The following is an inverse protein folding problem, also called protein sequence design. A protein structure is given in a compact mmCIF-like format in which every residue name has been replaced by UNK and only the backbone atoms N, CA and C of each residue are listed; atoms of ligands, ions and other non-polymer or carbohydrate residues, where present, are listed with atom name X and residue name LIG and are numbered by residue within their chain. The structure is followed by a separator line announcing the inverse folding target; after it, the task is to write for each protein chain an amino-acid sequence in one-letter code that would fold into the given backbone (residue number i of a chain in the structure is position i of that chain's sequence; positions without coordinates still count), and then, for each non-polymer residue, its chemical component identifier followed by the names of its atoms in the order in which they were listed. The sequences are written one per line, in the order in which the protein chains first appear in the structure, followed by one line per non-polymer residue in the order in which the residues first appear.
data_IF_004945035228
#
_entry.id   IF_004945035228
#
_cell.length_a   1.000
_cell.length_b   1.000
_cell.length_c   1.000
_cell.angle_alpha   90.00
_cell.angle_beta   90.00
_cell.angle_gamma   90.00
#
_symmetry.space_group_name_H-M   'P 1'
#
loop_
_entity.id
_entity.type
_entity.pdbx_description
1 polymer ?
#
# COMPACT_ATOMS: atom_id res chain seq x y z
N UNK A 1 35.68 -0.82 31.07
CA UNK A 1 35.01 -0.10 30.34
C UNK A 1 34.48 -0.22 29.09
N UNK A 2 35.91 -0.23 28.26
CA UNK A 2 35.46 -0.30 27.09
C UNK A 2 34.93 -1.12 25.93
N UNK A 3 34.88 -1.99 26.84
CA UNK A 3 34.14 -3.69 25.94
C UNK A 3 32.43 -3.16 26.78
N UNK A 4 32.46 -2.81 27.27
CA UNK A 4 30.70 -2.78 27.86
C UNK A 4 30.21 -1.72 26.37
N UNK A 5 31.29 -0.96 25.84
CA UNK A 5 30.83 0.27 25.28
C UNK A 5 30.33 0.19 23.58
N UNK A 6 31.60 -0.97 23.60
CA UNK A 6 31.88 -1.95 21.96
C UNK A 6 30.57 -2.93 21.41
N UNK A 7 30.27 -3.15 22.82
CA UNK A 7 28.96 -4.29 22.67
C UNK A 7 27.50 -3.17 22.56
N UNK A 8 27.56 -1.80 23.08
CA UNK A 8 26.09 -0.90 22.61
C UNK A 8 26.15 -0.45 21.08
N UNK A 9 27.28 -0.41 20.56
CA UNK A 9 27.20 0.22 19.58
C UNK A 9 27.11 -1.04 18.37
N UNK A 10 27.64 -2.33 19.08
CA UNK A 10 27.33 -3.02 18.03
C UNK A 10 25.64 -3.34 17.73
N UNK A 11 24.72 -3.71 19.01
CA UNK A 11 23.36 -3.34 19.37
C UNK A 11 22.84 -2.19 18.17
N UNK A 12 23.22 -1.30 18.45
CA UNK A 12 22.53 -0.14 17.98
C UNK A 12 22.47 -0.18 16.19
N UNK A 13 24.01 -0.79 15.76
CA UNK A 13 23.85 -0.88 14.47
C UNK A 13 22.57 -2.06 13.85
N UNK A 14 22.50 -3.51 14.78
CA UNK A 14 21.47 -3.94 14.63
C UNK A 14 20.18 -3.92 14.34
N UNK A 15 19.88 -2.70 14.90
CA UNK A 15 18.60 -1.99 14.88
C UNK A 15 17.99 -0.98 13.85
N UNK A 16 18.54 -0.53 13.00
CA UNK A 16 18.81 -0.06 11.65
C UNK A 16 17.95 -0.88 10.40
N UNK A 17 16.85 -1.62 11.40
CA UNK A 17 16.31 -2.39 9.97
C UNK A 17 15.19 -0.92 8.89
N UNK A 18 15.79 -1.30 7.59
CA UNK A 18 14.78 -0.97 6.28
C UNK A 18 14.06 -1.22 6.21
N UNK A 19 12.36 -0.17 6.55
CA UNK A 19 11.24 -0.19 6.32
C UNK A 19 10.79 -0.12 5.11
N UNK A 20 10.33 -1.07 4.43
CA UNK A 20 9.60 -1.33 3.13
C UNK A 20 8.55 -0.43 2.92
N UNK A 21 8.21 0.07 1.99
CA UNK A 21 7.61 0.96 1.64
C UNK A 21 5.59 0.28 1.56
N UNK A 22 5.35 0.42 2.68
CA UNK A 22 3.90 -0.40 2.75
C UNK A 22 3.11 0.85 3.75
N UNK A 23 2.03 1.07 3.09
CA UNK A 23 0.94 1.80 3.41
C UNK A 23 -0.15 0.98 4.10
N UNK A 24 -1.00 1.67 4.56
CA UNK A 24 -2.31 1.82 5.45
C UNK A 24 -3.33 2.89 5.09
N UNK A 25 -4.42 2.81 4.24
CA UNK A 25 -5.25 3.42 4.11
C UNK A 25 -6.69 3.57 4.36
N UNK A 26 -7.45 4.25 5.46
CA UNK A 26 -9.14 4.07 5.53
C UNK A 26 -9.61 5.42 4.56
N UNK A 27 -10.53 4.78 4.27
CA UNK A 27 -11.70 5.78 3.27
C UNK A 27 -12.98 5.59 4.01
N UNK A 28 -13.37 6.93 4.89
CA UNK A 28 -14.48 7.08 5.12
C UNK A 28 -15.37 8.17 4.37
N UNK A 29 -14.31 8.94 3.68
CA UNK A 29 -15.14 10.31 2.99
C UNK A 29 -15.29 9.38 1.06
N UNK A 30 -16.21 9.93 0.51
CA UNK A 30 -16.44 9.35 -0.90
C UNK A 30 -16.89 10.81 -1.86
N UNK A 31 -16.56 11.93 -1.60
CA UNK A 31 -16.79 13.11 -1.98
C UNK A 31 -15.71 13.15 -2.89
N UNK A 32 -14.74 12.51 -2.61
CA UNK A 32 -13.28 12.54 -3.70
C UNK A 32 -12.53 11.48 -3.68
N UNK A 33 -11.55 11.52 -5.20
CA UNK A 33 -10.70 10.71 -5.14
C UNK A 33 -9.40 10.93 -4.50
N UNK A 34 -9.08 9.62 -4.44
CA UNK A 34 -7.74 9.45 -3.37
C UNK A 34 -7.03 8.91 -4.45
N UNK A 35 -5.70 9.45 -4.56
CA UNK A 35 -4.90 9.11 -5.41
C UNK A 35 -3.26 9.33 -4.57
N UNK A 36 -2.60 8.21 -4.55
CA UNK A 36 -1.14 8.24 -4.05
C UNK A 36 -0.06 7.55 -5.00
N UNK A 37 1.30 7.64 -4.71
CA UNK A 37 1.99 7.05 -5.27
C UNK A 37 3.14 6.47 -4.88
N UNK A 38 3.96 4.87 -4.95
CA UNK A 38 4.88 4.96 -4.19
C UNK A 38 5.54 5.03 -5.21
N UNK A 39 7.31 6.04 -4.86
CA UNK A 39 8.02 6.05 -5.71
C UNK A 39 8.93 4.53 -5.52
N UNK A 40 9.43 4.07 -7.21
CA UNK A 40 10.17 3.31 -7.18
C UNK A 40 11.70 3.88 -6.66
N UNK A 41 12.47 2.49 -5.92
CA UNK A 41 13.77 2.71 -5.55
C UNK A 41 14.17 1.36 -6.16
N UNK A 42 15.02 1.58 -6.37
CA UNK A 42 16.46 0.83 -7.48
C UNK A 42 16.21 -0.55 -7.16
N UNK A 43 15.00 -1.10 -6.68
CA UNK A 43 14.71 -2.61 -6.85
C UNK A 43 14.41 -3.30 -8.07
N UNK A 44 15.31 -4.54 -8.90
CA UNK A 44 15.60 -4.76 -9.83
C UNK A 44 14.03 -6.02 -9.96
N UNK A 45 13.41 -6.50 -8.86
CA UNK A 45 12.52 -7.26 -8.85
C UNK A 45 11.88 -7.30 -7.20
N UNK A 46 10.34 -7.27 -7.62
CA UNK A 46 9.56 -7.51 -5.91
C UNK A 46 8.35 -7.22 -6.57
N UNK A 47 7.19 -7.62 -5.57
CA UNK A 47 5.65 -7.55 -5.70
C UNK A 47 5.28 -6.23 -5.27
N UNK A 48 4.16 -6.06 -6.33
CA UNK A 48 3.23 -4.88 -5.92
C UNK A 48 1.96 -5.43 -5.31
N UNK A 49 1.57 -5.32 -4.05
CA UNK A 49 0.94 -6.22 -3.30
C UNK A 49 -0.14 -4.84 -3.29
N UNK A 50 -1.66 -5.16 -2.81
CA UNK A 50 -2.83 -4.42 -2.30
C UNK A 50 -3.65 -5.53 -2.06
N UNK A 51 -4.04 -5.28 -0.28
CA UNK A 51 -5.44 -5.63 0.08
C UNK A 51 -6.68 -4.58 0.34
N UNK A 52 -7.82 -4.97 0.28
CA UNK A 52 -8.70 -4.36 0.09
C UNK A 52 -9.80 -5.15 0.79
N UNK A 53 -10.19 -4.32 2.18
CA UNK A 53 -11.17 -4.72 3.11
C UNK A 53 -12.36 -3.92 3.40
N UNK A 54 -13.41 -3.84 3.35
CA UNK A 54 -14.42 -3.52 3.85
C UNK A 54 -15.84 -3.47 3.54
N UNK A 55 -16.54 -2.24 3.23
CA UNK A 55 -18.05 -2.40 2.31
C UNK A 55 -18.35 -0.39 2.07
N UNK A 56 -18.74 -1.14 0.59
CA UNK A 56 -19.41 0.31 -0.14
C UNK A 56 -20.86 0.42 -0.11
N UNK A 57 -21.62 1.40 -0.12
CA UNK A 57 -23.07 1.44 -0.56
C UNK A 57 -23.19 1.31 -2.17
N UNK A 58 -22.52 1.65 -3.04
CA UNK A 58 -22.54 1.15 -4.48
C UNK A 58 -20.96 1.13 -4.67
N UNK A 59 -20.75 1.06 -6.22
CA UNK A 59 -19.50 0.97 -6.86
C UNK A 59 -18.65 1.65 -6.69
N UNK A 60 -17.20 1.39 -6.34
CA UNK A 60 -16.16 1.80 -6.51
C UNK A 60 -15.12 1.63 -7.25
N UNK A 61 -14.15 2.21 -7.92
CA UNK A 61 -13.22 1.75 -8.70
C UNK A 61 -11.69 2.13 -8.22
N UNK A 62 -11.01 0.83 -8.25
CA UNK A 62 -9.53 0.99 -7.32
C UNK A 62 -8.94 0.96 -8.54
N UNK A 63 -7.83 1.70 -8.83
CA UNK A 63 -6.34 1.21 -9.67
C UNK A 63 -5.60 1.02 -8.59
N UNK A 64 -4.66 -0.14 -8.87
CA UNK A 64 -3.44 -0.29 -8.24
C UNK A 64 -2.39 -0.78 -9.29
N UNK A 65 -1.30 0.13 -9.47
CA UNK A 65 -0.32 -0.01 -10.59
C UNK A 65 -1.55 -0.15 -11.96
N UNK A 66 -0.82 -1.58 -12.85
CA UNK A 66 -1.42 -1.58 -14.16
C UNK A 66 -2.52 -2.51 -14.03
N UNK A 67 -3.07 -2.31 -12.89
CA UNK A 67 -4.24 -2.90 -12.63
C UNK A 67 -5.39 -2.18 -12.69
N UNK A 68 -6.87 -2.33 -13.22
CA UNK A 68 -8.15 -1.55 -12.01
C UNK A 68 -9.16 -2.49 -11.77
N UNK A 69 -10.23 -2.19 -10.79
CA UNK A 69 -11.23 -3.15 -10.72
C UNK A 69 -11.91 -2.06 -10.28
N UNK A 70 -13.37 -2.81 -10.49
CA UNK A 70 -14.58 -2.28 -9.87
C UNK A 70 -14.96 -3.35 -9.09
N UNK A 71 -15.50 -2.77 -7.38
CA UNK A 71 -15.80 -2.89 -6.55
C UNK A 71 -17.47 -2.79 -6.14
N UNK A 72 -18.21 -3.39 -5.60
CA UNK A 72 -19.97 -3.16 -4.89
C UNK A 72 -19.92 -4.27 -3.77
N UNK A 73 -20.48 -3.23 -2.55
CA UNK A 73 -20.74 -3.76 -1.29
C UNK A 73 -19.54 -4.54 -0.61
N UNK A 74 -19.62 -5.73 0.34
CA UNK A 74 -18.91 -6.44 1.42
C UNK A 74 -17.36 -6.56 -0.01
N UNK A 75 -16.59 -6.07 0.70
CA UNK A 75 -15.21 -6.60 -0.21
C UNK A 75 -14.04 -7.15 1.06
N UNK A 76 -13.21 -8.19 0.32
CA UNK A 76 -11.99 -8.88 0.84
C UNK A 76 -11.38 -9.25 -0.36
N UNK A 77 -10.73 -8.28 -0.86
CA UNK A 77 -9.75 -8.91 -1.64
C UNK A 77 -8.29 -8.89 -1.45
N UNK A 78 -7.42 -9.13 -2.42
CA UNK A 78 -5.92 -8.75 -2.48
C UNK A 78 -4.98 -9.37 -3.91
N UNK A 79 -4.74 -8.46 -4.55
CA UNK A 79 -3.82 -8.24 -5.61
C UNK A 79 -2.16 -8.19 -5.79
N UNK A 80 -1.79 -9.35 -5.98
CA UNK A 80 -0.45 -9.55 -6.11
C UNK A 80 0.02 -9.33 -7.66
N UNK A 81 0.98 -8.62 -7.98
CA UNK A 81 1.34 -8.81 -9.21
C UNK A 81 3.29 -8.63 -9.26
N UNK A 82 3.86 -9.42 -10.14
CA UNK A 82 5.38 -8.61 -10.54
C UNK A 82 5.65 -7.36 -10.83
N UNK A 83 6.30 -7.06 -10.30
CA UNK A 83 7.03 -5.54 -10.15
C UNK A 83 8.40 -5.36 -10.44
N UNK A 84 8.68 -4.96 -11.80
CA UNK A 84 10.26 -5.32 -12.19
C UNK A 84 11.03 -3.97 -11.83
N UNK A 85 10.52 -3.10 -10.93
CA UNK A 85 11.20 -1.85 -10.99
C UNK A 85 10.76 -1.04 -12.51
N UNK A 86 11.60 0.35 -12.61
CA UNK A 86 11.62 1.21 -12.96
C UNK A 86 10.87 2.33 -13.30
N UNK A 87 9.31 2.41 -12.30
CA UNK A 87 8.22 3.25 -12.88
C UNK A 87 7.71 2.75 -11.31
N UNK A 88 6.91 4.46 -11.09
CA UNK A 88 6.26 4.32 -9.75
C UNK A 88 4.68 3.64 -9.49
N UNK A 89 4.61 3.57 -8.55
CA UNK A 89 3.25 2.59 -8.19
C UNK A 89 2.45 3.46 -8.03
N UNK A 90 1.15 3.81 -8.77
CA UNK A 90 -0.16 4.56 -8.73
C UNK A 90 -1.22 3.56 -7.94
N UNK A 91 -1.40 4.27 -6.95
CA UNK A 91 -3.00 3.67 -6.01
C UNK A 91 -4.06 4.90 -6.64
N UNK A 92 -5.06 4.57 -7.09
CA UNK A 92 -6.36 5.53 -6.94
C UNK A 92 -6.94 4.69 -6.45
N UNK A 93 -7.98 5.40 -5.97
CA UNK A 93 -9.62 4.96 -5.49
C UNK A 93 -10.23 6.34 -5.86
N UNK A 94 -11.57 5.92 -6.65
CA UNK A 94 -12.38 6.64 -7.29
C UNK A 94 -13.67 6.20 -6.64
N UNK A 95 -14.21 6.89 -6.02
CA UNK A 95 -15.78 6.69 -5.29
C UNK A 95 -16.86 6.38 -6.21
N UNK A 96 -16.54 6.61 -7.37
CA UNK A 96 -17.41 6.74 -8.79
C UNK A 96 -18.79 6.76 -8.10
N UNK A 97 -20.07 5.79 -8.05
CA UNK A 97 -21.58 6.20 -7.74
C UNK A 97 -21.61 5.48 -6.28
N UNK A 98 -20.86 5.09 -5.60
CA UNK A 98 -20.39 5.28 -3.96
C UNK A 98 -20.52 6.44 -3.07
N UNK A 99 -21.51 6.47 -2.43
CA UNK A 99 -21.78 7.86 -1.34
C UNK A 99 -21.47 7.65 0.39
N UNK A 100 -21.60 6.35 0.60
CA UNK A 100 -21.01 5.72 1.96
C UNK A 100 -20.36 4.32 2.16
N UNK A 101 -19.39 4.42 2.84
CA UNK A 101 -18.83 2.98 3.49
C UNK A 101 -17.61 3.21 4.13
N UNK A 102 -17.23 1.88 4.25
CA UNK A 102 -15.97 2.14 4.88
C UNK A 102 -14.43 1.05 4.43
N UNK A 103 -13.72 1.26 3.65
CA UNK A 103 -12.98 0.56 2.56
C UNK A 103 -11.43 0.73 3.19
N UNK A 104 -10.47 0.17 4.09
CA UNK A 104 -9.17 -0.05 4.53
C UNK A 104 -8.50 -0.97 2.83
N UNK A 105 -7.51 -0.04 2.76
CA UNK A 105 -6.29 -0.62 1.81
C UNK A 105 -4.87 -0.62 2.58
N UNK A 106 -4.12 -1.85 2.54
CA UNK A 106 -3.10 -2.29 2.46
C UNK A 106 -2.07 -2.27 1.50
N UNK A 107 -1.28 -1.51 1.28
CA UNK A 107 -0.41 -1.74 -0.50
C UNK A 107 0.89 -1.32 -0.13
N UNK A 108 1.87 -1.77 -1.17
CA UNK A 108 3.20 -1.54 -1.36
C UNK A 108 4.17 -2.54 -1.94
N UNK A 109 5.19 -2.28 -2.23
CA UNK A 109 6.12 -3.17 -2.60
C UNK A 109 7.13 -3.67 -1.89
N UNK A 110 7.26 -5.00 -2.18
CA UNK A 110 7.76 -6.11 -1.06
C UNK A 110 8.78 -6.85 -2.12
#
# INVERSE_FOLDING_TARGET
MIKKILLILVVIMLMVSCQEPYKKLRITNFDKMVIDTIKFKDKSYSNAKIKIKGYVSDTIKVKFYEISKEYFGEIDDQWNMDYYGGMDVIFCFDPFKAKDGEVTFEYGIH
#
